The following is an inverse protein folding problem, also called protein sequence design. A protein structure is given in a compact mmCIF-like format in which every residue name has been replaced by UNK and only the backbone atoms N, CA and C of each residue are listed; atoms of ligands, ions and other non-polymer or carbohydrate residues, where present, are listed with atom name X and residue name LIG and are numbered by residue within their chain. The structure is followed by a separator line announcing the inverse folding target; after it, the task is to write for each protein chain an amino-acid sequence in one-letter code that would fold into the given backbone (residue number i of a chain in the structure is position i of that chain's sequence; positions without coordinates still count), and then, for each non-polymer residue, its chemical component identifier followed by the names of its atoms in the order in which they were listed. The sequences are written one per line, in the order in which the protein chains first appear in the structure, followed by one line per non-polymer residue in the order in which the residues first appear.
data_IF_615890054356
#
_entry.id   IF_615890054356
#
_cell.length_a   1.000
_cell.length_b   1.000
_cell.length_c   1.000
_cell.angle_alpha   90.00
_cell.angle_beta   90.00
_cell.angle_gamma   90.00
#
_symmetry.space_group_name_H-M   'P 1'
#
loop_
_entity.id
_entity.type
_entity.pdbx_description
1 polymer ?
#
# COMPACT_ATOMS: atom_id res chain seq x y z
N UNK A 1 38.88 3.19 3.12
CA UNK A 1 37.60 3.27 3.16
C UNK A 1 36.57 2.19 3.59
N UNK A 2 35.77 2.60 4.24
CA UNK A 2 34.73 1.67 4.89
C UNK A 2 33.73 1.48 4.12
N UNK A 3 33.15 0.05 3.67
CA UNK A 3 32.24 -0.01 2.98
C UNK A 3 31.07 0.34 3.50
N UNK A 4 29.96 1.55 3.37
CA UNK A 4 29.00 1.05 3.68
C UNK A 4 28.11 0.07 3.17
N UNK A 5 27.98 -0.88 3.43
CA UNK A 5 27.11 -2.26 4.27
C UNK A 5 25.75 -1.94 3.78
N UNK A 6 24.89 -1.53 2.57
CA UNK A 6 23.62 -1.43 2.93
C UNK A 6 22.95 -2.75 3.26
N UNK A 7 22.67 -2.91 4.63
CA UNK A 7 21.90 -3.54 5.03
C UNK A 7 20.66 -4.33 4.70
N UNK A 8 20.24 -5.37 4.49
CA UNK A 8 18.39 -5.89 3.55
C UNK A 8 17.59 -5.56 4.83
N UNK A 9 16.72 -5.09 4.65
CA UNK A 9 15.19 -5.23 5.57
C UNK A 9 15.79 -5.15 7.40
N UNK A 10 15.33 -4.03 7.77
CA UNK A 10 15.56 -3.64 9.16
C UNK A 10 13.84 -3.95 9.43
N UNK A 11 13.67 -4.72 10.03
CA UNK A 11 12.32 -4.65 10.97
C UNK A 11 11.34 -3.79 11.42
N UNK A 12 11.95 -2.38 10.95
CA UNK A 12 11.73 -1.16 11.49
C UNK A 12 10.03 -0.90 12.46
N UNK A 13 9.51 -1.18 12.95
CA UNK A 13 8.57 -0.89 13.56
C UNK A 13 8.28 0.70 12.57
N UNK A 14 6.64 0.76 12.54
CA UNK A 14 6.40 1.92 11.39
C UNK A 14 6.30 3.27 11.84
N UNK A 15 6.48 3.66 13.49
CA UNK A 15 7.48 4.98 13.90
C UNK A 15 8.37 4.96 13.42
N UNK A 16 9.66 4.58 13.20
CA UNK A 16 11.17 4.23 13.06
C UNK A 16 11.06 4.57 11.35
N UNK A 17 10.00 4.46 10.53
CA UNK A 17 9.84 3.92 9.08
C UNK A 17 9.35 5.83 9.04
N UNK A 18 8.53 6.19 9.32
CA UNK A 18 7.87 7.43 9.71
C UNK A 18 8.53 8.37 9.52
N UNK A 19 9.71 8.26 11.04
CA UNK A 19 10.49 9.23 11.40
C UNK A 19 11.57 9.29 10.02
N UNK A 20 11.92 7.93 9.41
CA UNK A 20 13.41 8.34 7.84
C UNK A 20 12.30 8.61 7.26
N UNK A 21 10.87 8.63 6.64
CA UNK A 21 10.47 8.71 6.14
C UNK A 21 10.37 10.52 5.81
N UNK A 22 10.43 11.22 7.10
CA UNK A 22 9.99 12.29 7.02
C UNK A 22 11.58 13.27 7.22
N UNK A 23 12.17 12.30 6.97
CA UNK A 23 14.21 12.99 6.65
C UNK A 23 13.67 13.01 5.32
N UNK A 24 13.53 11.95 4.81
CA UNK A 24 13.73 11.34 3.05
C UNK A 24 12.24 11.84 2.66
N UNK A 25 11.24 12.61 2.20
CA UNK A 25 9.94 12.51 1.88
C UNK A 25 10.00 11.72 0.41
N UNK A 26 10.92 12.12 -0.45
CA UNK A 26 11.37 11.47 -2.05
C UNK A 26 11.92 9.89 -1.73
N UNK A 27 11.86 9.56 -0.94
CA UNK A 27 12.15 7.97 -1.50
C UNK A 27 10.74 7.54 -1.18
N UNK A 28 10.99 6.83 -2.74
CA UNK A 28 9.48 5.84 -2.59
C UNK A 28 9.21 4.38 -2.20
N UNK A 29 10.92 4.38 -2.15
CA UNK A 29 10.66 2.30 -1.40
C UNK A 29 10.16 2.33 0.03
N UNK A 30 11.26 3.58 0.21
CA UNK A 30 10.71 3.81 1.92
C UNK A 30 9.58 3.95 2.18
N UNK A 31 8.55 4.80 1.40
CA UNK A 31 7.45 5.43 1.34
C UNK A 31 6.38 4.07 1.42
N UNK A 32 6.78 3.34 0.44
CA UNK A 32 6.10 1.73 0.06
C UNK A 32 5.94 1.04 1.53
N UNK A 33 7.62 0.72 2.22
CA UNK A 33 7.35 0.15 3.16
C UNK A 33 6.85 0.81 4.53
N UNK A 34 6.87 1.99 4.47
CA UNK A 34 6.10 2.45 5.46
C UNK A 34 4.75 2.48 5.67
N UNK A 35 4.13 2.41 4.75
CA UNK A 35 2.51 2.14 4.29
C UNK A 35 2.72 0.86 4.66
N UNK A 36 2.93 -0.49 4.20
CA UNK A 36 2.87 -1.77 4.49
C UNK A 36 3.12 -1.64 6.01
N UNK A 37 4.26 -1.23 6.62
CA UNK A 37 4.08 -1.49 8.27
C UNK A 37 3.33 -1.18 8.44
N UNK A 38 2.69 0.15 8.40
CA UNK A 38 1.29 0.96 9.20
C UNK A 38 0.11 0.07 8.75
N UNK A 39 0.10 -0.60 7.95
CA UNK A 39 -0.98 -1.22 7.54
C UNK A 39 -0.90 -2.71 8.36
N UNK A 40 -0.18 -3.17 8.39
CA UNK A 40 -0.03 -4.67 8.97
C UNK A 40 -0.15 -4.15 10.62
N UNK A 41 0.15 -3.18 11.05
CA UNK A 41 -0.38 -2.69 12.35
C UNK A 41 -1.00 -1.54 12.59
N UNK A 42 -2.23 -2.17 11.52
CA UNK A 42 -3.98 -1.68 11.48
C UNK A 42 -3.71 -0.08 11.71
N UNK A 43 -2.84 0.65 11.63
CA UNK A 43 -3.18 1.95 11.09
C UNK A 43 -3.23 2.52 9.80
N UNK A 44 -4.18 2.16 9.16
CA UNK A 44 -4.69 2.54 8.26
C UNK A 44 -4.82 3.66 7.45
N UNK A 45 -5.26 4.53 8.37
CA UNK A 45 -5.46 6.18 7.94
C UNK A 45 -4.06 6.98 7.93
N UNK A 46 -3.19 6.30 8.65
CA UNK A 46 -2.02 7.06 8.57
C UNK A 46 -1.05 6.36 7.13
N UNK A 47 -1.64 5.22 6.97
CA UNK A 47 -1.16 4.81 5.32
C UNK A 47 -1.41 5.15 4.61
N UNK A 48 -2.48 5.58 4.40
CA UNK A 48 -3.63 6.35 3.51
C UNK A 48 -2.68 7.74 3.19
N UNK A 49 -2.45 8.17 4.52
CA UNK A 49 -1.95 10.02 4.33
C UNK A 49 0.00 9.64 4.05
N UNK A 50 -0.24 8.46 4.46
CA UNK A 50 1.53 8.11 3.72
C UNK A 50 1.51 8.19 2.02
N UNK A 51 0.48 7.58 1.38
CA UNK A 51 0.09 7.47 -0.09
C UNK A 51 -0.34 8.47 -0.56
N UNK A 52 -0.83 9.23 -0.23
CA UNK A 52 -2.08 11.09 -0.86
C UNK A 52 -0.81 11.40 -1.43
N UNK A 53 0.21 11.21 -1.84
CA UNK A 53 0.81 12.32 -2.36
C UNK A 53 1.59 11.42 -3.78
N UNK A 54 0.91 9.85 -3.54
CA UNK A 54 0.81 9.34 -4.87
C UNK A 54 -0.03 9.38 -5.83
N UNK A 55 0.21 9.25 -6.83
CA UNK A 55 -0.89 9.14 -8.07
C UNK A 55 -1.61 7.83 -8.33
N UNK A 56 -3.14 7.81 -7.44
CA UNK A 56 -4.17 6.98 -7.26
C UNK A 56 -4.41 6.71 -8.41
N UNK A 57 -4.41 5.12 -8.79
CA UNK A 57 -4.95 4.88 -10.38
C UNK A 57 -6.05 4.36 -10.41
N UNK A 58 -6.83 3.72 -8.87
CA UNK A 58 -7.74 3.04 -8.79
C UNK A 58 -8.55 4.01 -10.22
N UNK A 59 -9.54 3.17 -10.64
CA UNK A 59 -10.82 3.51 -11.44
C UNK A 59 -12.42 4.33 -10.54
N UNK A 60 -12.70 4.53 -10.56
CA UNK A 60 -14.23 4.81 -10.54
C UNK A 60 -15.26 3.21 -10.81
N UNK A 61 -15.46 2.60 -9.86
CA UNK A 61 -15.98 1.39 -10.93
C UNK A 61 -17.37 0.63 -9.31
N UNK A 62 -18.34 0.36 -10.08
CA UNK A 62 -19.22 -0.32 -9.56
C UNK A 62 -19.52 -0.35 -8.04
N UNK A 63 -21.17 -0.61 -8.00
CA UNK A 63 -21.49 -0.65 -6.46
C UNK A 63 -21.30 -1.89 -5.48
N UNK A 64 -20.72 -2.79 -6.68
CA UNK A 64 -20.61 -4.08 -5.73
C UNK A 64 -19.77 -4.30 -4.50
N UNK A 65 -18.46 -3.33 -5.08
CA UNK A 65 -17.47 -3.48 -3.86
C UNK A 65 -17.53 -1.99 -3.46
N UNK A 66 -16.85 -1.24 -2.38
CA UNK A 66 -16.51 -0.13 -2.33
C UNK A 66 -15.51 0.44 -3.09
N UNK A 67 -15.76 2.05 -4.12
CA UNK A 67 -15.27 2.16 -4.81
C UNK A 67 -13.66 2.60 -3.95
N UNK A 68 -12.17 2.22 -4.50
CA UNK A 68 -10.63 2.72 -4.19
C UNK A 68 -10.47 3.92 -4.78
N UNK A 69 -11.06 4.63 -5.60
CA UNK A 69 -10.73 5.67 -6.33
C UNK A 69 -10.36 6.81 -5.44
N UNK A 70 -9.51 7.86 -5.68
CA UNK A 70 -9.12 9.00 -4.59
C UNK A 70 -10.40 9.63 -4.44
N UNK A 71 -11.18 9.72 -5.17
CA UNK A 71 -13.08 10.26 -4.42
C UNK A 71 -13.69 9.91 -3.41
N UNK A 72 -13.79 8.23 -3.88
CA UNK A 72 -14.13 7.37 -3.17
C UNK A 72 -13.65 6.65 -1.84
N UNK A 73 -12.41 6.68 -1.83
CA UNK A 73 -11.67 5.67 -0.62
C UNK A 73 -11.93 6.37 0.73
N UNK A 74 -12.15 5.20 1.71
CA UNK A 74 -12.32 5.73 3.02
C UNK A 74 -11.62 4.75 3.39
N UNK A 75 -10.41 5.69 4.30
CA UNK A 75 -9.05 4.95 4.65
C UNK A 75 -9.56 4.17 5.96
N UNK A 76 -10.88 3.78 6.26
CA UNK A 76 -10.66 2.83 7.37
C UNK A 76 -11.70 1.59 6.98
N UNK A 77 -11.65 1.32 5.42
CA UNK A 77 -12.27 0.44 5.09
C UNK A 77 -11.44 -0.46 4.46
N UNK A 78 -11.09 -1.46 5.11
CA UNK A 78 -10.34 -2.25 4.70
C UNK A 78 -10.82 -3.90 4.46
N UNK A 79 -11.79 -4.20 4.82
CA UNK A 79 -12.60 -5.57 4.48
C UNK A 79 -14.01 -4.73 3.65
N UNK A 80 -14.73 -6.25 2.61
CA UNK A 80 -15.61 -5.92 2.07
C UNK A 80 -16.29 -7.07 1.61
N UNK A 81 -17.77 -7.24 1.15
CA UNK A 81 -18.27 -8.41 1.05
C UNK A 81 -18.83 -7.79 -0.32
N UNK A 82 -19.08 -9.20 -1.14
CA UNK A 82 -19.18 -9.10 -2.29
C UNK A 82 -19.80 -10.68 -3.11
N UNK A 83 -20.75 -10.85 -3.02
CA UNK A 83 -21.70 -12.38 -3.78
C UNK A 83 -20.96 -13.65 -2.31
N UNK A 84 -21.25 -13.23 -1.41
CA UNK A 84 -20.64 -14.14 -0.16
C UNK A 84 -19.36 -14.23 -0.13
N UNK A 85 -18.47 -13.44 -0.70
CA UNK A 85 -16.80 -13.75 -0.83
C UNK A 85 -16.33 -12.98 0.15
N UNK A 86 -15.53 -12.83 1.17
CA UNK A 86 -15.18 -11.67 2.00
C UNK A 86 -13.57 -11.44 0.70
N UNK A 87 -13.34 -10.10 1.00
CA UNK A 87 -12.17 -9.18 0.28
C UNK A 87 -11.29 -7.96 1.46
N UNK A 88 -9.99 -8.41 0.55
CA UNK A 88 -9.25 -7.04 1.63
C UNK A 88 -8.30 -6.60 1.19
N UNK A 89 -8.42 -5.02 1.32
CA UNK A 89 -7.78 -4.33 0.76
C UNK A 89 -6.57 -4.26 0.55
N UNK A 90 -5.57 -4.40 -0.54
CA UNK A 90 -4.75 -4.10 -1.04
C UNK A 90 -4.05 -3.04 -1.70
N UNK A 91 -2.87 -2.23 -1.73
CA UNK A 91 -2.03 -1.58 -2.52
C UNK A 91 -0.84 -1.99 -3.19
N UNK A 92 -0.80 -1.51 -4.08
CA UNK A 92 0.91 -1.46 -4.65
C UNK A 92 1.58 0.03 -5.19
N UNK A 93 2.93 0.55 -4.69
CA UNK A 93 2.83 1.27 -4.94
C UNK A 93 4.51 1.42 -6.33
N UNK A 94 4.62 2.10 -7.14
CA UNK A 94 5.67 1.97 -8.02
C UNK A 94 5.78 3.40 -8.88
N UNK A 95 6.96 3.95 -9.21
CA UNK A 95 7.03 4.91 -10.49
C UNK A 95 6.06 6.15 -9.66
N UNK A 96 5.71 6.73 -8.06
CA UNK A 96 5.15 7.83 -7.90
C UNK A 96 3.42 7.15 -8.05
N UNK A 97 3.24 6.41 -8.18
CA UNK A 97 1.73 5.36 -8.53
C UNK A 97 1.43 4.66 -7.10
N UNK A 98 0.56 4.65 -6.78
CA UNK A 98 -0.49 3.63 -6.18
C UNK A 98 -1.89 3.01 -6.69
N UNK A 99 -1.54 1.59 -6.86
CA UNK A 99 -2.77 1.11 -6.88
C UNK A 99 -3.69 0.71 -5.79
N UNK A 100 -4.88 0.94 -5.52
CA UNK A 100 -5.36 0.01 -4.46
C UNK A 100 -6.81 -0.73 -5.02
N UNK A 101 -6.29 -1.63 -4.86
CA UNK A 101 -7.54 -3.10 -5.15
C UNK A 101 -8.32 -4.36 -4.01
N UNK A 102 -9.17 -4.52 -4.15
CA UNK A 102 -9.98 -5.63 -3.16
C UNK A 102 -9.02 -6.88 -3.62
N UNK A 103 -8.87 -7.46 -2.61
CA UNK A 103 -8.21 -9.20 -2.94
C UNK A 103 -9.23 -9.64 -2.62
N UNK A 104 -9.47 -11.49 -2.91
CA UNK A 104 -9.88 -12.26 -2.32
C UNK A 104 -9.13 -12.63 -0.81
N UNK A 105 -10.15 -12.46 0.33
CA UNK A 105 -9.11 -12.49 1.58
C UNK A 105 -8.07 -14.06 1.59
N UNK A 106 -8.50 -15.30 1.44
CA UNK A 106 -7.36 -15.98 0.96
C UNK A 106 -6.47 -15.98 0.40
N UNK A 107 -6.49 -15.19 -0.87
CA UNK A 107 -5.09 -14.23 -1.70
C UNK A 107 -4.55 -13.22 -0.74
N UNK A 108 -4.91 -12.28 -0.21
CA UNK A 108 -4.72 -11.35 0.78
C UNK A 108 -3.11 -11.52 0.87
N UNK A 109 -2.13 -12.61 1.56
CA UNK A 109 -1.13 -12.81 1.60
C UNK A 109 -0.28 -13.38 0.46
N UNK A 110 -0.65 -13.60 -0.65
CA UNK A 110 0.06 -14.27 -1.48
C UNK A 110 0.74 -13.09 -2.31
N UNK A 111 2.24 -13.25 -2.26
CA UNK A 111 3.13 -11.88 -2.52
C UNK A 111 3.04 -12.39 -4.26
N UNK A 112 2.76 -13.16 -4.76
CA UNK A 112 2.69 -13.27 -6.33
C UNK A 112 1.37 -12.05 -6.73
N UNK A 113 0.29 -11.96 -5.97
CA UNK A 113 -0.62 -11.11 -6.51
C UNK A 113 0.01 -9.68 -6.31
N UNK A 114 0.39 -9.40 -5.03
CA UNK A 114 1.31 -8.31 -4.78
C UNK A 114 2.69 -7.86 -6.04
N UNK A 115 3.22 -9.17 -6.15
CA UNK A 115 4.09 -8.73 -7.40
C UNK A 115 3.86 -8.35 -8.84
N UNK A 116 2.69 -8.98 -9.00
CA UNK A 116 2.09 -9.12 -10.36
C UNK A 116 1.35 -7.59 -10.57
N UNK A 117 0.50 -7.53 -9.28
CA UNK A 117 0.56 -5.68 -9.21
C UNK A 117 1.32 -4.54 -9.82
N UNK A 118 2.48 -4.68 -8.97
CA UNK A 118 3.34 -4.06 -8.77
C UNK A 118 4.44 -3.72 -10.55
N UNK A 119 4.76 -5.21 -11.00
CA UNK A 119 5.08 -5.17 -12.26
C UNK A 119 4.49 -4.71 -13.18
N UNK A 120 3.33 -4.75 -13.08
CA UNK A 120 2.05 -3.91 -14.11
C UNK A 120 2.11 -2.71 -13.89
N UNK A 121 2.65 -2.16 -12.66
CA UNK A 121 2.48 -0.54 -12.70
C UNK A 121 4.34 0.03 -12.57
N UNK A 122 4.94 -0.89 -13.18
CA UNK A 122 6.54 -0.54 -13.71
C UNK A 122 6.40 -0.21 -15.12
N UNK A 123 5.49 -0.76 -15.79
CA UNK A 123 5.38 0.15 -17.21
C UNK A 123 4.22 1.11 -17.38
#
# INVERSE_FOLDING_TARGET
MAGESISPASNDGPDVLLQQLAANPDDEDLRARTAMALTMARRHAEAETVLASLTNLSAHDGPTLPCLCRRCLQPGLIEAEADGMAFVRRFAVARGRVLYFWTPREQADNRGVLRAVQWRLQQ
#
